data_IF_594152239678
#
_entry.id   IF_594152239678
#
_cell.length_a   1.000
_cell.length_b   1.000
_cell.length_c   1.000
_cell.angle_alpha   90.00
_cell.angle_beta   90.00
_cell.angle_gamma   90.00
#
_symmetry.space_group_name_H-M   'P 1'
#
loop_
_entity.id
_entity.type
_entity.pdbx_description
1 polymer ?
#
# COMPACT_ATOMS: atom_id res chain seq x y z
N UNK A 1 8.88 9.83 14.36
CA UNK A 1 8.20 9.88 12.56
C UNK A 1 6.93 8.72 12.45
N UNK A 2 5.95 9.04 12.16
CA UNK A 2 4.67 8.16 11.48
C UNK A 2 4.93 7.82 10.62
N UNK A 3 5.01 6.64 9.60
CA UNK A 3 5.11 6.54 8.43
C UNK A 3 3.56 6.20 8.05
N UNK A 4 2.99 6.93 6.97
CA UNK A 4 2.00 7.22 6.16
C UNK A 4 2.07 6.68 4.52
N UNK A 5 3.09 6.19 4.30
CA UNK A 5 3.14 5.20 2.78
C UNK A 5 1.68 5.18 1.87
N UNK A 6 0.61 4.75 2.70
CA UNK A 6 -1.01 3.66 2.77
C UNK A 6 -1.81 4.65 3.12
N UNK A 7 -1.91 5.56 3.91
CA UNK A 7 -2.51 6.62 4.80
C UNK A 7 -4.08 7.00 3.75
N UNK A 8 -3.04 7.10 2.55
CA UNK A 8 -4.41 7.55 1.28
C UNK A 8 -5.80 6.79 1.24
N UNK A 9 -5.32 5.04 1.71
CA UNK A 9 -6.72 4.15 1.37
C UNK A 9 -6.79 4.14 2.81
N UNK A 10 -6.61 5.15 4.28
CA UNK A 10 -7.18 4.81 5.18
C UNK A 10 -8.39 5.51 5.11
N UNK A 11 -8.73 5.46 6.16
CA UNK A 11 -10.49 5.84 6.83
C UNK A 11 -9.61 7.32 7.72
N UNK A 12 -8.54 7.14 8.50
CA UNK A 12 -7.76 8.15 9.44
C UNK A 12 -6.04 8.55 9.01
N UNK A 13 -5.56 9.51 9.72
CA UNK A 13 -4.22 9.73 9.34
C UNK A 13 -4.11 10.63 10.50
N UNK A 14 -2.77 10.82 10.55
CA UNK A 14 -2.04 11.38 12.00
C UNK A 14 -1.26 12.62 11.30
N UNK A 15 -2.08 13.66 9.86
CA UNK A 15 -1.09 15.10 10.13
C UNK A 15 -1.87 15.97 11.20
N UNK A 16 -2.81 15.81 11.62
CA UNK A 16 -2.63 17.17 12.30
C UNK A 16 -2.33 16.63 13.97
N UNK A 17 -1.81 15.25 14.09
CA UNK A 17 -0.80 15.67 15.12
C UNK A 17 0.41 16.40 15.62
N UNK A 18 0.94 16.41 14.01
CA UNK A 18 2.07 17.57 13.50
C UNK A 18 1.64 18.57 14.29
N UNK A 19 0.44 19.56 14.51
CA UNK A 19 0.17 20.86 14.87
C UNK A 19 0.04 20.63 16.68
N UNK A 20 -0.28 19.34 17.14
CA UNK A 20 -0.34 19.16 18.78
C UNK A 20 0.86 18.66 18.92
N UNK A 21 2.06 18.03 18.28
CA UNK A 21 3.03 18.28 18.73
C UNK A 21 4.02 18.36 18.16
N UNK A 22 5.37 19.44 18.98
CA UNK A 22 6.56 19.55 17.78
C UNK A 22 7.15 18.08 17.39
N UNK A 23 7.23 17.12 18.34
CA UNK A 23 7.96 16.29 17.91
C UNK A 23 7.49 14.99 16.94
N UNK A 24 6.36 15.25 16.67
CA UNK A 24 5.91 14.07 15.48
C UNK A 24 6.18 14.78 14.28
N UNK A 25 6.61 13.75 13.53
CA UNK A 25 6.78 13.92 11.95
C UNK A 25 6.01 12.82 10.96
N UNK A 26 5.22 13.09 9.77
CA UNK A 26 4.38 12.50 9.24
C UNK A 26 5.42 12.30 7.90
N UNK A 27 5.35 10.76 7.21
CA UNK A 27 6.13 10.99 5.83
C UNK A 27 4.84 10.07 5.30
N UNK A 28 5.24 10.93 3.78
CA UNK A 28 4.13 10.68 2.82
C UNK A 28 4.75 10.14 1.73
N UNK A 29 4.46 9.35 0.55
CA UNK A 29 4.78 8.67 -0.85
C UNK A 29 3.65 9.24 -1.87
N UNK A 30 4.19 9.40 -2.75
CA UNK A 30 3.34 9.18 -4.31
C UNK A 30 3.40 8.19 -4.75
N UNK A 31 4.12 7.26 -4.28
CA UNK A 31 4.47 5.79 -5.13
C UNK A 31 3.11 4.98 -5.10
N UNK A 32 2.08 4.94 -4.57
CA UNK A 32 1.19 4.01 -3.99
C UNK A 32 -0.24 4.84 -4.54
N UNK A 33 -0.90 5.71 -4.21
CA UNK A 33 -1.99 6.02 -4.32
C UNK A 33 -1.63 7.04 -5.51
N UNK A 34 -0.89 7.58 -6.07
CA UNK A 34 -0.65 8.46 -7.12
C UNK A 34 -0.61 7.60 -8.43
N UNK A 35 0.21 6.28 -7.86
CA UNK A 35 0.92 5.46 -9.01
C UNK A 35 1.89 6.24 -9.77
N UNK A 36 2.83 6.96 -9.00
CA UNK A 36 4.21 7.49 -8.76
C UNK A 36 5.31 6.50 -8.67
N UNK A 37 5.27 5.43 -8.53
CA UNK A 37 6.68 4.46 -7.89
C UNK A 37 7.57 5.02 -8.42
N UNK A 38 7.66 5.36 -9.95
CA UNK A 38 8.79 5.51 -10.69
C UNK A 38 9.68 6.75 -10.53
N UNK A 39 8.92 7.60 -10.21
CA UNK A 39 9.31 8.96 -9.77
C UNK A 39 10.04 9.02 -8.31
N UNK A 40 9.85 8.09 -7.51
CA UNK A 40 10.66 8.28 -6.30
C UNK A 40 10.76 9.64 -5.62
N UNK A 41 8.97 10.01 -5.53
CA UNK A 41 9.16 11.37 -4.79
C UNK A 41 8.10 10.86 -3.70
N UNK A 42 8.51 11.55 -2.55
CA UNK A 42 7.80 11.52 -1.04
C UNK A 42 8.15 12.87 -0.42
N UNK A 43 7.10 12.94 0.80
CA UNK A 43 7.52 14.60 1.61
C UNK A 43 7.23 13.94 2.93
N UNK A 44 8.12 14.52 4.03
CA UNK A 44 7.98 14.72 4.96
C UNK A 44 6.89 16.51 5.66
N UNK A 45 5.81 15.63 6.47
CA UNK A 45 5.69 16.96 7.28
C UNK A 45 5.85 16.94 8.99
N UNK A 46 6.19 18.02 9.00
CA UNK A 46 6.67 18.32 10.36
C UNK A 46 6.43 19.83 10.80
N UNK A 47 6.78 20.02 12.27
CA UNK A 47 7.10 21.04 12.59
C UNK A 47 8.25 22.37 11.89
N UNK A 48 7.82 23.64 11.49
CA UNK A 48 8.65 24.86 10.61
C UNK A 48 10.49 24.42 11.68
N UNK A 49 10.44 24.20 12.95
CA UNK A 49 11.77 24.43 13.39
C UNK A 49 12.59 22.83 12.78
N UNK A 50 11.68 21.69 13.26
CA UNK A 50 12.42 20.04 12.40
C UNK A 50 13.19 20.29 10.99
N UNK A 51 12.01 20.85 10.33
CA UNK A 51 12.18 21.07 8.91
C UNK A 51 13.45 21.50 8.77
N UNK A 52 13.55 23.02 9.45
CA UNK A 52 14.86 23.61 8.95
C UNK A 52 16.31 23.05 9.89
N UNK A 53 16.39 21.84 10.70
CA UNK A 53 16.94 20.89 11.01
C UNK A 53 17.45 20.05 9.43
N UNK A 54 16.37 19.43 9.22
CA UNK A 54 16.69 18.70 8.04
C UNK A 54 17.24 19.32 6.89
N UNK A 55 16.80 20.64 6.74
CA UNK A 55 17.29 21.64 5.66
C UNK A 55 18.51 21.82 5.70
N UNK A 56 19.42 21.43 6.91
CA UNK A 56 20.85 21.78 6.78
C UNK A 56 21.59 20.61 6.79
N UNK A 57 20.93 19.21 6.44
CA UNK A 57 22.17 17.88 6.04
C UNK A 57 21.09 16.97 4.56
N UNK A 58 20.02 17.57 4.68
CA UNK A 58 19.68 17.06 3.23
C UNK A 58 20.35 17.51 1.74
N UNK A 59 20.53 16.78 0.39
CA UNK A 59 20.93 17.31 -0.72
C UNK A 59 20.52 18.94 -1.39
N UNK A 60 21.16 19.65 -1.58
CA UNK A 60 20.52 20.16 -2.32
C UNK A 60 19.97 20.09 -3.28
N UNK A 61 19.64 19.27 -4.36
CA UNK A 61 19.33 18.81 -5.59
C UNK A 61 18.45 17.21 -4.74
N UNK A 62 17.67 16.93 -4.15
CA UNK A 62 17.19 15.65 -3.30
C UNK A 62 16.21 15.31 -4.54
N UNK A 63 15.70 16.14 -5.63
CA UNK A 63 14.41 15.65 -6.42
C UNK A 63 15.03 16.39 -7.68
N UNK A 64 14.54 15.50 -8.92
CA UNK A 64 14.50 16.19 -10.05
C UNK A 64 13.69 16.81 -10.52
N UNK A 65 13.99 17.83 -11.42
CA UNK A 65 12.37 18.17 -12.42
C UNK A 65 11.46 18.00 -12.71
N UNK A 66 11.85 16.22 -13.35
CA UNK A 66 10.96 15.84 -14.19
C UNK A 66 9.78 15.14 -12.84
N UNK A 67 10.13 14.46 -12.00
CA UNK A 67 9.52 13.97 -10.98
C UNK A 67 8.88 15.18 -10.02
N UNK A 68 9.64 16.77 -10.18
CA UNK A 68 8.73 17.52 -9.08
C UNK A 68 7.71 17.75 -10.22
N UNK A 69 7.88 18.25 -11.76
CA UNK A 69 6.43 17.98 -12.50
C UNK A 69 5.83 17.29 -12.47
N UNK A 70 5.96 16.32 -12.56
CA UNK A 70 5.31 14.78 -12.38
C UNK A 70 4.37 14.85 -10.99
N UNK A 71 4.85 14.92 -9.67
CA UNK A 71 4.21 15.09 -8.80
C UNK A 71 2.87 16.63 -8.36
N UNK A 72 3.65 17.93 -9.31
CA UNK A 72 2.79 18.44 -9.16
C UNK A 72 1.75 18.61 -9.87
N UNK A 73 1.80 18.05 -11.15
CA UNK A 73 0.58 17.26 -12.16
C UNK A 73 -0.20 16.86 -11.44
N UNK A 74 0.02 15.76 -10.81
CA UNK A 74 -0.62 14.58 -9.95
C UNK A 74 -1.39 14.66 -8.84
N UNK A 75 -0.73 15.53 -8.10
CA UNK A 75 -1.29 16.76 -6.86
C UNK A 75 -2.57 16.94 -7.00
N UNK A 76 -2.42 17.74 -8.60
CA UNK A 76 -3.28 19.09 -9.22
C UNK A 76 -4.78 17.94 -9.86
N UNK A 77 -4.51 16.28 -10.26
CA UNK A 77 -5.33 15.87 -10.75
C UNK A 77 -6.13 15.26 -9.05
N UNK A 78 -6.55 15.88 -8.31
CA UNK A 78 -7.86 15.33 -7.45
C UNK A 78 -9.05 14.14 -8.02
N UNK A 79 -9.80 14.64 -9.29
CA UNK A 79 -10.64 13.75 -10.05
C UNK A 79 -9.94 12.49 -10.30
N UNK A 80 -9.14 11.96 -10.84
CA UNK A 80 -7.96 10.82 -11.33
C UNK A 80 -7.79 9.97 -9.53
N UNK A 81 -7.11 10.95 -8.68
CA UNK A 81 -6.80 10.53 -7.24
C UNK A 81 -8.19 10.34 -6.66
N UNK A 82 -8.94 10.23 -6.66
CA UNK A 82 -10.18 10.16 -6.02
C UNK A 82 -11.33 8.62 -6.19
N UNK A 83 -11.01 8.76 -8.10
CA UNK A 83 -11.82 8.12 -9.01
C UNK A 83 -11.03 6.46 -8.25
N UNK A 84 -9.46 6.63 -8.65
CA UNK A 84 -9.32 5.41 -8.22
C UNK A 84 -8.47 5.04 -7.06
N UNK A 85 -8.60 5.86 -5.70
CA UNK A 85 -8.71 5.35 -4.64
C UNK A 85 -10.02 4.74 -4.31
N UNK A 86 -11.33 5.33 -5.01
CA UNK A 86 -12.60 4.58 -4.84
C UNK A 86 -12.38 2.95 -5.39
N UNK A 87 -12.26 2.81 -6.32
CA UNK A 87 -11.92 1.29 -7.05
C UNK A 87 -11.16 0.45 -6.02
N UNK A 88 -9.95 1.39 -5.75
CA UNK A 88 -9.14 0.50 -4.83
C UNK A 88 -9.74 0.21 -3.52
N UNK A 89 -10.57 1.36 -2.84
CA UNK A 89 -11.62 0.07 -1.89
C UNK A 89 -12.39 -0.78 -1.91
N UNK A 90 -13.19 -0.60 -3.04
CA UNK A 90 -13.90 -1.43 -3.40
C UNK A 90 -13.80 -2.78 -3.79
N UNK A 91 -12.47 -2.06 -4.69
CA UNK A 91 -11.98 -4.23 -4.99
C UNK A 91 -11.28 -4.87 -3.89
N UNK A 92 -10.66 -4.21 -2.85
CA UNK A 92 -9.59 -4.54 -1.77
C UNK A 92 -11.17 -5.48 -0.82
N UNK A 93 -11.84 -4.88 -0.54
CA UNK A 93 -13.53 -4.82 0.05
C UNK A 93 -13.53 -6.49 -0.85
N UNK A 94 -13.88 -6.51 -1.78
CA UNK A 94 -13.94 -8.00 -2.85
C UNK A 94 -13.21 -8.99 -2.63
N UNK A 95 -11.81 -8.30 -2.47
CA UNK A 95 -10.53 -9.38 -2.71
C UNK A 95 -10.53 -10.21 -0.83
N UNK A 96 -10.83 -9.50 -0.01
CA UNK A 96 -11.31 -9.65 1.45
C UNK A 96 -12.36 -10.68 1.46
N UNK A 97 -13.43 -10.55 1.13
CA UNK A 97 -14.46 -11.72 0.76
C UNK A 97 -14.51 -12.93 0.36
N UNK A 98 -13.58 -12.52 -0.50
CA UNK A 98 -13.14 -13.78 -1.86
C UNK A 98 -12.57 -14.72 -1.28
N UNK A 99 -11.50 -14.25 -0.26
CA UNK A 99 -10.37 -14.89 0.63
C UNK A 99 -11.18 -15.54 1.53
N UNK A 100 -11.85 -14.99 2.24
CA UNK A 100 -12.78 -15.55 3.55
C UNK A 100 -13.33 -16.99 3.39
N UNK A 101 -14.16 -16.84 2.20
CA UNK A 101 -14.66 -17.53 1.06
C UNK A 101 -14.27 -18.92 0.79
N UNK A 102 -12.60 -18.73 0.66
CA UNK A 102 -12.02 -19.76 0.05
C UNK A 102 -11.28 -20.06 1.56
N UNK A 103 -11.62 -20.07 3.20
CA UNK A 103 -11.06 -20.91 3.68
C UNK A 103 -9.92 -19.52 4.39
N UNK A 104 -9.50 -18.60 4.05
CA UNK A 104 -8.53 -17.92 4.46
C UNK A 104 -8.64 -16.79 5.46
N UNK A 105 -8.14 -16.68 7.25
CA UNK A 105 -8.43 -15.72 8.05
C UNK A 105 -7.46 -14.85 7.23
N UNK A 106 -8.34 -13.34 7.29
CA UNK A 106 -7.80 -12.30 6.33
C UNK A 106 -7.85 -10.66 7.77
N UNK A 107 -6.59 -10.36 7.61
CA UNK A 107 -6.52 -9.16 8.16
C UNK A 107 -7.49 -7.96 7.67
N UNK A 108 -8.09 -7.42 8.89
CA UNK A 108 -9.03 -5.86 7.98
C UNK A 108 -7.70 -4.73 7.62
N UNK A 109 -7.33 -4.66 6.45
CA UNK A 109 -6.74 -3.82 5.86
C UNK A 109 -7.38 -2.26 5.42
N UNK A 110 -6.10 -1.49 5.55
CA UNK A 110 -6.53 -0.23 5.60
C UNK A 110 -5.39 0.39 4.13
N UNK A 111 -4.74 -0.20 3.75
CA UNK A 111 -3.71 -0.14 3.04
C UNK A 111 -4.37 -0.45 1.29
N UNK A 112 -3.41 -0.55 -0.01
CA UNK A 112 -3.43 -1.40 -1.17
C UNK A 112 -3.42 -2.53 -1.51
N UNK A 113 -3.41 -3.50 -0.27
CA UNK A 113 -2.47 -4.83 0.04
C UNK A 113 -4.13 -5.53 0.82
N UNK A 114 -4.15 -6.78 0.68
CA UNK A 114 -4.58 -7.66 2.13
C UNK A 114 -3.47 -8.54 2.65
N UNK A 115 -3.60 -8.61 3.78
CA UNK A 115 -2.68 -10.14 4.46
C UNK A 115 -3.87 -10.95 4.66
N UNK A 116 -3.18 -12.13 4.42
CA UNK A 116 -3.75 -13.66 4.81
C UNK A 116 -3.03 -14.85 5.05
N UNK A 117 -3.91 -15.95 5.94
CA UNK A 117 -3.38 -16.58 6.36
C UNK A 117 -4.25 -17.78 6.08
N UNK A 118 -3.62 -18.97 5.71
CA UNK A 118 -4.95 -20.12 5.73
C UNK A 118 -4.45 -21.25 7.06
N UNK A 119 -5.65 -21.40 7.64
CA UNK A 119 -5.73 -22.66 9.08
C UNK A 119 -5.35 -23.96 8.65
N UNK A 120 -5.62 -24.57 7.49
CA UNK A 120 -5.47 -25.62 7.34
C UNK A 120 -4.66 -25.62 6.09
N UNK A 121 -4.25 -24.86 5.62
CA UNK A 121 -3.04 -25.52 4.53
C UNK A 121 -2.34 -24.08 4.59
N UNK A 122 -0.42 -24.44 4.14
CA UNK A 122 0.55 -24.11 3.92
C UNK A 122 0.43 -22.64 2.77
N UNK A 123 1.03 -21.83 3.18
CA UNK A 123 0.29 -20.51 2.15
C UNK A 123 1.70 -21.06 1.12
N UNK A 124 2.59 -21.34 1.17
CA UNK A 124 3.65 -21.77 0.42
C UNK A 124 3.32 -22.45 -0.78
N UNK A 125 2.53 -23.16 -0.79
CA UNK A 125 2.47 -24.21 -2.07
C UNK A 125 1.13 -23.43 -3.15
N UNK A 126 0.30 -22.49 -2.57
CA UNK A 126 -0.65 -21.41 -3.02
C UNK A 126 0.31 -20.45 -3.43
N UNK A 127 0.84 -19.91 -3.13
CA UNK A 127 2.18 -18.45 -3.28
C UNK A 127 2.82 -19.44 -4.94
N UNK A 128 3.43 -20.30 -4.64
CA UNK A 128 4.24 -21.04 -6.46
C UNK A 128 2.98 -21.82 -6.99
N UNK A 129 1.98 -21.72 -7.05
CA UNK A 129 1.06 -22.03 -7.70
C UNK A 129 0.23 -20.91 -8.41
N UNK A 130 0.21 -20.00 -7.87
CA UNK A 130 0.10 -18.37 -8.75
C UNK A 130 1.07 -18.19 -9.63
N UNK A 131 2.29 -18.28 -8.82
CA UNK A 131 3.48 -18.09 -9.59
C UNK A 131 3.73 -18.28 -11.09
N UNK A 132 3.15 -19.77 -10.84
CA UNK A 132 3.36 -20.26 -12.02
C UNK A 132 2.36 -20.34 -12.74
N UNK A 133 1.52 -19.52 -12.60
CA UNK A 133 0.34 -19.11 -13.64
C UNK A 133 0.13 -17.43 -14.19
N UNK A 134 1.67 -16.46 -13.35
CA UNK A 134 2.04 -15.85 -13.69
C UNK A 134 1.29 -14.65 -12.86
N UNK A 135 0.63 -14.96 -11.92
CA UNK A 135 0.16 -13.94 -10.85
C UNK A 135 1.02 -13.82 -9.50
N UNK A 136 1.63 -12.72 -9.73
CA UNK A 136 2.63 -12.46 -8.12
C UNK A 136 2.06 -11.86 -7.42
N UNK A 137 2.20 -12.79 -6.06
CA UNK A 137 1.63 -11.89 -4.88
C UNK A 137 3.04 -12.36 -3.80
N UNK A 138 2.98 -11.80 -2.71
CA UNK A 138 4.06 -11.54 -1.80
C UNK A 138 3.55 -12.87 -0.99
N UNK A 139 4.78 -13.94 -1.18
CA UNK A 139 4.59 -15.19 0.57
C UNK A 139 5.82 -14.76 1.27
N UNK A 140 5.23 -14.47 2.23
CA UNK A 140 6.29 -14.27 3.87
C UNK A 140 5.93 -15.28 4.66
N UNK A 141 7.26 -15.83 5.24
CA UNK A 141 7.05 -17.12 6.62
C UNK A 141 8.06 -15.75 7.45
N UNK A 142 7.62 -15.57 8.61
CA UNK A 142 8.17 -14.95 9.62
C UNK A 142 8.18 -15.37 10.76
N UNK A 143 9.09 -16.05 11.59
CA UNK A 143 9.37 -16.32 12.90
C UNK A 143 8.39 -16.09 13.79
N UNK A 144 7.90 -16.63 14.90
CA UNK A 144 6.32 -15.96 15.64
C UNK A 144 5.36 -15.82 14.53
N UNK A 145 5.32 -15.68 13.46
CA UNK A 145 3.95 -15.35 12.94
C UNK A 145 3.89 -16.43 11.61
N UNK A 146 2.40 -16.69 11.68
CA UNK A 146 1.93 -17.94 10.59
C UNK A 146 2.63 -17.55 9.15
N UNK A 147 3.03 -18.28 8.35
CA UNK A 147 3.09 -17.95 6.86
C UNK A 147 2.14 -17.33 6.25
N UNK A 148 2.14 -16.50 5.14
CA UNK A 148 0.92 -15.82 4.75
C UNK A 148 1.37 -14.94 3.61
N UNK A 149 0.23 -14.47 3.05
CA UNK A 149 0.58 -13.96 1.17
C UNK A 149 -0.16 -12.78 1.65
N UNK A 150 0.62 -11.84 1.20
CA UNK A 150 0.02 -10.05 0.84
C UNK A 150 0.23 -10.05 -0.35
N UNK A 151 -1.44 -9.84 -0.67
CA UNK A 151 -2.14 -9.38 -2.34
C UNK A 151 -2.05 -8.53 -2.62
N UNK A 152 -1.25 -7.56 -3.48
CA UNK A 152 -1.77 -6.52 -3.82
C UNK A 152 -3.30 -6.20 -4.29
N UNK A 153 -4.18 -5.08 -4.13
CA UNK A 153 -5.24 -4.80 -4.89
C UNK A 153 -4.72 -4.33 -6.52
N UNK A 154 -4.92 -4.90 -7.18
CA UNK A 154 -5.04 -5.29 -8.69
C UNK A 154 -6.31 -4.61 -9.19
N UNK A 155 -6.61 -4.72 -10.65
CA UNK A 155 -8.04 -4.79 -11.15
C UNK A 155 -8.73 -5.80 -10.75
N UNK A 156 -10.57 -5.33 -11.52
CA UNK A 156 -11.29 -6.47 -11.05
C UNK A 156 -11.22 -8.08 -11.42
N UNK A 157 -10.14 -7.76 -13.17
CA UNK A 157 -10.09 -9.21 -13.67
C UNK A 157 -8.59 -9.75 -12.93
N UNK A 158 -8.16 -9.03 -12.53
CA UNK A 158 -6.57 -9.63 -12.02
C UNK A 158 -6.69 -10.16 -10.49
N UNK A 159 -8.13 -9.44 -10.10
CA UNK A 159 -8.31 -10.45 -8.35
C UNK A 159 -9.23 -11.21 -8.78
N UNK A 160 -9.73 -11.17 -10.13
CA UNK A 160 -10.78 -12.33 -10.23
C UNK A 160 -9.68 -13.77 -10.59
N UNK A 161 -9.06 -13.47 -11.57
CA UNK A 161 -7.95 -14.45 -11.80
C UNK A 161 -7.11 -15.14 -10.91
N UNK A 162 -7.19 -14.50 -9.37
CA UNK A 162 -6.00 -14.40 -8.43
C UNK A 162 -6.83 -15.52 -7.71
N UNK A 163 -8.35 -14.94 -7.20
CA UNK A 163 -9.14 -15.80 -6.60
C UNK A 163 -9.48 -17.17 -7.02
N UNK A 164 -9.37 -17.19 -8.81
CA UNK A 164 -10.22 -17.97 -8.98
C UNK A 164 -8.41 -19.19 -9.20
N UNK A 165 -7.60 -18.91 -8.99
CA UNK A 165 -6.34 -19.75 -9.20
C UNK A 165 -6.24 -20.25 -7.89
N UNK A 166 -6.28 -19.52 -6.69
CA UNK A 166 -6.63 -19.99 -4.99
C UNK A 166 -7.52 -20.96 -4.73
N UNK A 167 -9.14 -20.55 -5.35
CA UNK A 167 -9.63 -21.68 -5.43
C UNK A 167 -9.76 -23.08 -6.27
N UNK A 168 -8.68 -23.38 -7.18
CA UNK A 168 -8.07 -25.08 -7.58
C UNK A 168 -7.11 -25.28 -6.67
N UNK A 169 -7.06 -24.58 -5.57
CA UNK A 169 -5.66 -24.83 -4.84
C UNK A 169 -6.04 -25.38 -3.16
N UNK A 170 -7.06 -24.63 -2.84
CA UNK A 170 -7.37 -25.20 -1.45
C UNK A 170 -8.89 -25.99 -1.44
#
# INVERSE_FOLDING_TARGET
LVDEAYADFAEFNCIDLVEENPKIMVSRTLSKSYGLAGLRFGFLVAQPQMIAEFCKVKDSYNCDAISIAGATAAIGDQQWFNNNRNKVLETRQRLHHGLEKLGFDVIPSQANFVWCTHSSQPSKPIYEHLKDNRVLVRYMDYEGWSDGLRISVGTDEQIDACLSLIEMKV
#
